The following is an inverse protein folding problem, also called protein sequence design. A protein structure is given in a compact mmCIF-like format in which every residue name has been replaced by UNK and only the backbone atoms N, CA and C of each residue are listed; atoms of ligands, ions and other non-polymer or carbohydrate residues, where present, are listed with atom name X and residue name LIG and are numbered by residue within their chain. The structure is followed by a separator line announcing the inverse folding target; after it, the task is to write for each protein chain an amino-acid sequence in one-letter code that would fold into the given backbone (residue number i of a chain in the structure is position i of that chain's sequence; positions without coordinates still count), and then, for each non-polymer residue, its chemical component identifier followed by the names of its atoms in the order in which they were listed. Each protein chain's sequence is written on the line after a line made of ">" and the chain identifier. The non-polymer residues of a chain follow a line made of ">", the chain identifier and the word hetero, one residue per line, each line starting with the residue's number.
data_IF_096719031547
#
_entry.id   IF_096719031547
#
_cell.length_a   1.000
_cell.length_b   1.000
_cell.length_c   1.000
_cell.angle_alpha   90.00
_cell.angle_beta   90.00
_cell.angle_gamma   90.00
#
_symmetry.space_group_name_H-M   'P 1'
#
loop_
_entity.id
_entity.type
_entity.pdbx_description
1 polymer ?
#
# COMPACT_ATOMS: atom_id res chain seq x y z
N UNK A 1 18.83 -0.30 -32.54
CA UNK A 1 18.01 -0.98 -31.26
C UNK A 1 18.18 0.12 -29.78
N UNK A 2 17.31 0.77 -29.68
CA UNK A 2 17.08 1.55 -28.48
C UNK A 2 17.03 0.45 -27.83
N UNK A 3 18.24 0.52 -26.33
CA UNK A 3 18.56 -0.16 -25.09
C UNK A 3 16.90 -0.32 -24.69
N UNK A 4 16.10 -1.45 -23.96
CA UNK A 4 14.71 -1.51 -23.28
C UNK A 4 15.54 -0.62 -22.19
N UNK A 5 14.51 0.46 -21.82
CA UNK A 5 14.85 0.81 -20.53
C UNK A 5 14.52 -0.35 -19.35
N UNK A 6 15.52 0.19 -18.23
CA UNK A 6 15.81 -0.74 -17.24
C UNK A 6 15.57 0.14 -16.07
N UNK A 7 14.57 -0.36 -15.43
CA UNK A 7 14.61 0.35 -13.99
C UNK A 7 15.27 -0.30 -12.92
N UNK A 8 15.57 0.83 -12.22
CA UNK A 8 16.82 0.65 -11.48
C UNK A 8 16.75 1.31 -9.98
N UNK A 9 17.24 0.31 -9.35
CA UNK A 9 16.91 0.66 -7.58
C UNK A 9 17.81 1.79 -7.46
N UNK A 10 17.49 3.34 -7.21
CA UNK A 10 18.11 4.49 -7.32
C UNK A 10 18.80 4.28 -5.64
N UNK A 11 19.05 3.87 -5.01
CA UNK A 11 19.93 3.61 -3.91
C UNK A 11 21.41 3.13 -4.19
N UNK A 12 21.12 1.76 -5.20
CA UNK A 12 22.00 0.52 -5.38
C UNK A 12 22.47 0.64 -6.64
N UNK A 13 21.68 1.09 -7.77
CA UNK A 13 22.31 0.87 -9.46
C UNK A 13 21.67 -0.02 -9.68
N UNK A 14 21.34 -1.56 -9.22
CA UNK A 14 20.42 -2.54 -9.22
C UNK A 14 19.70 -2.54 -10.15
N UNK A 15 19.34 -3.54 -10.84
CA UNK A 15 18.24 -3.87 -11.72
C UNK A 15 16.75 -4.16 -10.97
N UNK A 16 15.64 -3.77 -11.03
CA UNK A 16 14.65 -4.11 -10.48
C UNK A 16 13.71 -5.23 -11.20
N UNK A 17 13.60 -6.01 -10.55
CA UNK A 17 13.04 -7.06 -11.33
C UNK A 17 11.97 -6.81 -11.96
N UNK A 18 11.42 -6.91 -13.01
CA UNK A 18 10.05 -6.96 -14.31
C UNK A 18 9.15 -8.38 -13.79
N UNK A 19 8.60 -8.57 -13.01
CA UNK A 19 7.25 -9.65 -13.17
C UNK A 19 6.12 -9.62 -14.17
N UNK A 20 5.43 -10.58 -14.07
CA UNK A 20 4.78 -10.71 -15.51
C UNK A 20 3.51 -9.75 -15.94
N UNK A 21 2.86 -9.16 -14.58
CA UNK A 21 1.97 -8.50 -14.17
C UNK A 21 2.12 -6.93 -14.28
N UNK A 22 3.44 -6.70 -14.43
CA UNK A 22 3.95 -5.80 -14.77
C UNK A 22 4.36 -4.97 -16.32
N UNK A 23 4.78 -6.12 -17.02
CA UNK A 23 4.74 -6.30 -18.56
C UNK A 23 3.67 -5.91 -19.19
N UNK A 24 2.57 -6.64 -18.71
CA UNK A 24 1.24 -5.77 -19.54
C UNK A 24 0.53 -4.64 -18.89
N UNK A 25 0.67 -3.87 -17.71
CA UNK A 25 0.60 -2.51 -17.21
C UNK A 25 1.37 -1.56 -18.21
N UNK A 26 2.87 -1.90 -18.31
CA UNK A 26 3.55 -1.17 -19.34
C UNK A 26 3.08 -0.94 -20.87
N UNK A 27 2.58 -2.17 -21.36
CA UNK A 27 1.90 -2.26 -22.63
C UNK A 27 0.58 -1.37 -22.67
N UNK A 28 -0.03 -1.76 -22.14
CA UNK A 28 -1.82 -0.61 -21.75
C UNK A 28 -1.19 0.59 -21.49
N UNK A 29 0.01 1.49 -20.91
CA UNK A 29 0.34 2.87 -21.05
C UNK A 29 1.00 3.21 -22.34
N UNK A 30 1.43 2.47 -23.02
CA UNK A 30 1.89 3.37 -23.70
C UNK A 30 0.80 3.24 -25.35
N UNK A 31 -0.73 3.16 -24.86
CA UNK A 31 -1.61 3.21 -25.90
C UNK A 31 -2.29 4.74 -25.50
N UNK A 32 -2.21 5.73 -26.88
CA UNK A 32 -2.75 6.51 -27.02
C UNK A 32 -3.61 6.85 -26.37
N UNK A 33 -4.46 8.59 -26.20
CA UNK A 33 -6.10 8.32 -26.30
C UNK A 33 -6.75 8.62 -27.09
N UNK A 34 -8.14 7.62 -26.85
CA UNK A 34 -8.92 6.97 -27.81
C UNK A 34 -10.27 8.51 -28.51
N UNK A 35 -9.84 8.57 -29.42
CA UNK A 35 -11.09 9.60 -29.99
C UNK A 35 -10.94 9.56 -31.89
N UNK A 36 -11.65 10.68 -32.61
CA UNK A 36 -12.03 10.33 -33.86
C UNK A 36 -10.49 10.75 -34.64
N UNK A 37 -9.39 11.18 -34.01
CA UNK A 37 -8.02 10.79 -34.53
C UNK A 37 -7.63 8.99 -35.11
N UNK A 38 -8.00 7.87 -34.33
CA UNK A 38 -8.20 6.70 -34.10
C UNK A 38 -8.50 6.30 -35.89
N UNK A 39 -9.30 7.33 -36.49
CA UNK A 39 -9.82 6.51 -37.33
C UNK A 39 -8.67 7.49 -39.06
N UNK A 40 -7.72 8.10 -38.57
CA UNK A 40 -6.76 8.41 -39.57
C UNK A 40 -6.07 7.53 -39.76
N UNK A 41 -5.88 7.58 -41.04
CA UNK A 41 -4.67 6.35 -42.07
C UNK A 41 -3.42 6.98 -41.81
N UNK A 42 -2.12 6.14 -41.64
CA UNK A 42 -0.93 6.35 -41.70
C UNK A 42 -0.23 7.91 -42.58
N UNK A 43 -0.96 7.40 -43.97
CA UNK A 43 -0.74 8.37 -44.59
C UNK A 43 -1.28 9.59 -44.71
N UNK A 44 -2.20 10.03 -43.88
CA UNK A 44 -3.16 10.72 -44.00
C UNK A 44 -2.44 11.15 -42.70
N UNK A 45 -1.81 10.55 -41.16
CA UNK A 45 -1.34 11.25 -39.96
C UNK A 45 -0.01 12.02 -40.61
N UNK A 46 0.72 11.52 -41.91
CA UNK A 46 1.67 11.72 -42.10
C UNK A 46 1.94 13.18 -43.11
N UNK A 47 0.85 13.24 -44.06
CA UNK A 47 0.56 14.55 -44.58
C UNK A 47 0.19 15.57 -43.73
N UNK A 48 -0.76 15.69 -42.88
CA UNK A 48 -0.79 16.11 -41.20
C UNK A 48 0.40 17.03 -40.81
N UNK A 49 1.22 16.09 -40.62
CA UNK A 49 2.29 16.30 -39.33
C UNK A 49 3.47 16.99 -40.52
N UNK A 50 3.72 16.26 -41.57
CA UNK A 50 4.11 17.50 -42.77
C UNK A 50 4.11 18.46 -43.02
N UNK A 51 2.71 18.81 -43.12
CA UNK A 51 2.09 20.03 -43.29
C UNK A 51 1.99 20.12 -44.89
N UNK A 52 1.37 19.29 -45.63
CA UNK A 52 0.79 18.87 -46.76
C UNK A 52 -0.41 19.63 -47.15
N UNK A 53 -1.34 18.97 -45.80
CA UNK A 53 -2.45 19.30 -45.91
C UNK A 53 -2.66 19.53 -44.29
N UNK A 54 -3.82 20.38 -44.93
CA UNK A 54 -3.82 21.51 -43.06
C UNK A 54 -5.12 21.08 -42.71
N UNK A 55 -6.01 19.98 -43.14
CA UNK A 55 -7.39 19.33 -42.28
C UNK A 55 -7.79 18.05 -43.19
N UNK A 56 -8.11 16.81 -42.54
CA UNK A 56 -8.34 15.82 -43.12
C UNK A 56 -10.06 15.35 -42.57
N UNK A 57 -10.74 14.76 -43.26
CA UNK A 57 -12.43 14.31 -43.06
C UNK A 57 -12.12 12.48 -42.71
N UNK A 58 -12.81 12.73 -41.53
CA UNK A 58 -12.96 11.16 -41.12
C UNK A 58 -14.72 10.84 -40.62
N UNK A 59 -14.49 9.85 -40.67
CA UNK A 59 -16.14 9.68 -40.23
C UNK A 59 -15.46 8.87 -38.97
N UNK A 60 -16.35 9.13 -37.57
CA UNK A 60 -16.05 8.86 -36.45
C UNK A 60 -17.78 8.79 -35.72
N UNK A 61 -17.60 7.12 -35.16
CA UNK A 61 -19.15 7.44 -34.39
C UNK A 61 -20.34 8.28 -35.35
N UNK A 62 -20.42 7.38 -36.94
CA UNK A 62 -21.60 8.33 -37.80
C UNK A 62 -21.57 10.21 -37.75
N UNK A 63 -20.92 10.46 -37.53
CA UNK A 63 -20.37 12.18 -37.33
C UNK A 63 -19.15 12.09 -38.63
N UNK A 64 -19.12 13.06 -38.92
CA UNK A 64 -17.75 13.68 -39.78
C UNK A 64 -17.18 14.25 -39.35
N UNK A 65 -16.04 14.19 -38.94
CA UNK A 65 -15.09 14.93 -38.29
C UNK A 65 -14.03 15.47 -39.18
N UNK A 66 -13.76 17.03 -38.57
CA UNK A 66 -12.02 17.21 -39.53
C UNK A 66 -11.30 16.91 -38.27
N UNK A 67 -10.28 16.99 -38.75
CA UNK A 67 -8.74 16.57 -38.05
C UNK A 67 -7.78 17.55 -38.84
N UNK A 68 -7.21 18.14 -37.64
CA UNK A 68 -6.24 18.96 -37.85
C UNK A 68 -4.69 18.01 -37.59
N UNK A 69 -3.23 19.00 -37.60
CA UNK A 69 -2.08 18.45 -37.15
C UNK A 69 -2.14 17.92 -35.69
N UNK A 70 -2.93 18.89 -34.73
CA UNK A 70 -2.86 18.57 -33.42
C UNK A 70 -3.65 16.98 -33.01
N UNK A 71 -5.09 16.36 -33.95
CA UNK A 71 -5.28 15.62 -33.68
C UNK A 71 -4.24 14.30 -34.61
N UNK A 72 -3.55 14.79 -35.58
CA UNK A 72 -2.16 13.74 -36.09
C UNK A 72 -1.37 13.85 -35.00
N UNK A 73 -0.97 14.87 -34.15
CA UNK A 73 0.12 14.34 -32.94
C UNK A 73 -0.72 13.06 -32.15
N UNK A 74 -1.97 13.21 -32.31
CA UNK A 74 -2.62 12.45 -30.81
C UNK A 74 -2.62 11.01 -31.67
N UNK A 75 -2.98 10.81 -33.05
CA UNK A 75 -2.87 9.70 -33.78
C UNK A 75 -1.50 9.00 -34.01
N UNK A 76 -0.70 9.35 -33.55
CA UNK A 76 0.84 9.17 -34.31
C UNK A 76 1.27 7.67 -33.78
N UNK A 77 0.78 7.39 -32.66
CA UNK A 77 0.73 5.83 -32.46
C UNK A 77 0.20 4.82 -33.38
N UNK A 78 -0.37 5.12 -34.43
CA UNK A 78 -1.04 4.39 -35.34
C UNK A 78 0.09 4.69 -36.85
N UNK A 79 1.19 4.71 -36.12
CA UNK A 79 2.56 5.08 -37.26
C UNK A 79 3.09 3.83 -36.80
N UNK A 80 3.28 2.80 -38.13
CA UNK A 80 4.30 1.80 -37.89
C UNK A 80 5.89 1.67 -37.43
N UNK A 81 6.18 0.84 -36.54
CA UNK A 81 7.73 0.77 -35.62
C UNK A 81 8.68 1.01 -36.64
N UNK A 82 8.61 1.12 -37.66
CA UNK A 82 9.69 1.56 -38.67
C UNK A 82 9.93 3.00 -38.94
N UNK A 83 9.00 3.75 -38.18
CA UNK A 83 9.00 5.41 -38.24
C UNK A 83 9.40 5.65 -36.98
N UNK A 84 9.82 5.37 -35.59
CA UNK A 84 10.31 5.26 -34.78
C UNK A 84 11.08 6.50 -34.15
N UNK A 85 11.72 6.71 -35.42
CA UNK A 85 12.67 8.33 -35.08
C UNK A 85 11.74 9.25 -35.84
N UNK A 86 10.98 9.39 -36.71
CA UNK A 86 9.97 10.46 -37.20
C UNK A 86 9.05 10.58 -36.29
N UNK A 87 8.83 9.24 -35.41
CA UNK A 87 7.86 9.27 -34.04
C UNK A 87 8.19 10.11 -33.15
N UNK A 88 9.79 9.82 -32.60
CA UNK A 88 10.08 10.39 -31.53
C UNK A 88 10.45 11.98 -31.77
N UNK A 89 10.94 12.64 -33.25
CA UNK A 89 11.25 13.68 -33.22
C UNK A 89 10.11 14.30 -33.44
N UNK A 90 9.00 14.74 -33.68
CA UNK A 90 7.75 15.12 -34.15
C UNK A 90 7.31 14.79 -32.64
N UNK A 91 7.28 13.77 -31.88
CA UNK A 91 7.08 14.74 -30.51
C UNK A 91 7.83 15.59 -29.70
N UNK A 92 9.32 15.19 -29.81
CA UNK A 92 9.96 16.62 -29.28
C UNK A 92 9.71 17.94 -29.51
N UNK A 93 9.45 17.82 -31.66
CA UNK A 93 8.89 18.97 -31.83
C UNK A 93 8.10 19.78 -31.38
N UNK A 94 7.12 18.72 -31.33
CA UNK A 94 5.68 19.08 -30.49
C UNK A 94 6.10 19.66 -29.68
N UNK A 95 6.49 19.21 -28.24
CA UNK A 95 7.15 19.88 -27.28
C UNK A 95 7.76 20.82 -27.08
N UNK A 96 8.72 21.15 -28.02
CA UNK A 96 8.99 22.46 -28.31
C UNK A 96 8.49 23.64 -28.80
N UNK A 97 7.55 23.52 -29.59
CA UNK A 97 6.82 24.45 -30.14
C UNK A 97 6.40 25.78 -29.38
N UNK A 98 5.80 26.63 -29.73
CA UNK A 98 5.20 27.54 -29.85
C UNK A 98 3.79 27.79 -29.48
N UNK A 99 3.59 26.56 -30.16
CA UNK A 99 1.58 26.58 -29.80
C UNK A 99 1.88 25.86 -28.75
N UNK A 100 1.16 26.14 -27.29
CA UNK A 100 0.46 25.58 -26.36
C UNK A 100 -0.12 24.04 -26.46
N UNK A 101 -0.92 24.25 -27.63
CA UNK A 101 -1.80 23.05 -27.73
C UNK A 101 -0.92 22.00 -28.41
N UNK A 102 0.13 22.87 -29.44
CA UNK A 102 0.78 21.44 -29.83
C UNK A 102 2.00 20.98 -29.00
N UNK A 103 2.18 21.33 -28.05
CA UNK A 103 2.76 20.71 -26.72
C UNK A 103 2.02 19.78 -25.79
N UNK A 104 0.51 20.68 -25.35
CA UNK A 104 -0.38 19.68 -24.76
C UNK A 104 -0.57 18.14 -25.66
N UNK A 105 -0.64 18.50 -27.26
CA UNK A 105 -0.71 17.29 -27.80
C UNK A 105 -0.17 15.95 -27.92
N UNK A 106 1.59 16.71 -27.84
CA UNK A 106 2.84 15.87 -27.89
C UNK A 106 2.54 15.43 -26.12
N UNK A 107 2.23 15.82 -25.08
CA UNK A 107 2.06 15.36 -24.18
C UNK A 107 1.17 14.05 -23.60
N UNK A 108 0.01 14.25 -24.86
CA UNK A 108 -0.66 13.45 -24.73
C UNK A 108 -0.16 12.14 -25.09
N UNK A 109 0.97 11.83 -25.83
CA UNK A 109 1.65 10.66 -26.42
C UNK A 109 3.03 10.43 -26.09
N UNK A 110 3.08 11.76 -25.18
CA UNK A 110 5.00 11.54 -24.43
C UNK A 110 5.57 9.88 -24.56
N UNK A 111 4.78 9.23 -23.83
CA UNK A 111 4.87 7.76 -23.83
C UNK A 111 5.49 7.00 -24.87
N UNK A 112 5.21 6.77 -26.08
CA UNK A 112 5.23 6.63 -27.36
C UNK A 112 6.29 7.04 -27.65
N UNK A 113 6.88 8.01 -27.87
CA UNK A 113 8.70 8.40 -27.99
C UNK A 113 9.06 7.65 -27.09
N UNK A 114 9.16 7.50 -25.61
CA UNK A 114 10.19 6.51 -24.62
C UNK A 114 10.48 5.54 -25.37
N UNK A 115 9.78 4.84 -26.36
CA UNK A 115 9.74 3.43 -26.74
C UNK A 115 11.19 3.53 -27.54
N UNK A 116 11.61 4.77 -28.08
CA UNK A 116 12.81 5.08 -28.70
C UNK A 116 13.67 5.19 -27.71
N UNK A 117 13.73 6.30 -27.11
CA UNK A 117 14.36 6.61 -26.05
C UNK A 117 13.82 7.41 -24.88
N UNK A 118 14.37 6.99 -24.14
CA UNK A 118 13.21 7.18 -22.63
C UNK A 118 13.82 8.56 -21.85
N UNK A 119 15.42 9.08 -21.89
CA UNK A 119 16.22 9.87 -21.31
C UNK A 119 15.90 11.01 -21.66
N UNK A 120 15.89 11.16 -22.80
CA UNK A 120 15.85 12.06 -23.66
C UNK A 120 13.96 12.73 -23.68
N UNK A 121 13.07 11.88 -23.53
CA UNK A 121 11.79 12.09 -22.95
C UNK A 121 11.53 12.20 -21.61
N UNK A 122 11.96 11.75 -20.89
CA UNK A 122 11.48 12.06 -19.34
C UNK A 122 12.47 13.71 -18.91
N UNK A 123 13.50 13.80 -19.63
CA UNK A 123 14.38 15.46 -19.69
C UNK A 123 13.34 16.14 -20.06
N UNK A 124 12.77 16.23 -21.39
CA UNK A 124 11.66 17.00 -21.93
C UNK A 124 10.21 17.22 -21.18
N UNK A 125 9.97 16.15 -20.30
CA UNK A 125 8.96 16.19 -19.14
C UNK A 125 9.72 16.97 -17.97
N UNK A 126 10.57 16.95 -17.69
CA UNK A 126 11.09 17.66 -16.57
C UNK A 126 11.31 18.95 -17.07
N UNK A 127 11.52 19.76 -18.32
CA UNK A 127 11.29 20.84 -18.91
C UNK A 127 9.63 21.23 -18.37
N UNK A 128 8.71 20.40 -19.42
CA UNK A 128 7.61 20.91 -19.88
C UNK A 128 6.45 21.16 -18.12
N UNK A 129 7.26 20.47 -17.02
CA UNK A 129 6.64 20.15 -15.47
C UNK A 129 6.81 21.91 -15.27
N UNK A 130 8.12 23.05 -15.49
CA UNK A 130 8.13 23.96 -15.69
C UNK A 130 8.00 24.62 -16.75
N UNK A 131 6.78 24.67 -17.78
CA UNK A 131 6.53 25.63 -18.52
C UNK A 131 5.54 26.89 -18.29
N UNK A 132 5.82 27.45 -19.01
CA UNK A 132 5.57 29.04 -18.62
C UNK A 132 3.61 28.91 -18.58
N UNK A 133 3.49 28.17 -19.52
CA UNK A 133 1.72 27.90 -19.87
C UNK A 133 1.17 27.34 -18.94
N UNK A 134 0.49 27.41 -17.76
CA UNK A 134 -0.60 26.60 -16.61
C UNK A 134 -1.13 25.19 -17.14
N UNK A 135 -1.75 25.49 -18.19
CA UNK A 135 -2.17 24.51 -18.88
C UNK A 135 -1.08 23.38 -19.79
N UNK A 136 -0.21 23.77 -20.05
CA UNK A 136 0.44 22.50 -20.34
C UNK A 136 1.63 21.94 -18.57
N UNK A 137 2.16 23.04 -18.04
CA UNK A 137 2.14 22.92 -16.80
C UNK A 137 1.44 21.54 -16.36
N UNK A 138 0.43 21.65 -16.38
CA UNK A 138 -0.65 20.62 -15.26
C UNK A 138 -0.86 19.83 -16.61
N UNK A 139 -0.89 19.37 -17.78
CA UNK A 139 -0.82 18.12 -18.46
C UNK A 139 0.42 17.38 -18.09
N UNK A 140 1.85 18.03 -17.97
CA UNK A 140 3.11 17.49 -18.20
C UNK A 140 3.07 17.09 -16.63
N UNK A 141 2.47 17.83 -15.48
CA UNK A 141 2.31 16.64 -13.92
C UNK A 141 1.21 15.60 -13.97
N UNK A 142 0.49 15.83 -14.93
CA UNK A 142 -0.35 14.72 -15.38
C UNK A 142 0.58 13.01 -15.70
N UNK A 143 0.91 13.64 -16.72
CA UNK A 143 1.84 12.91 -17.42
C UNK A 143 2.87 12.29 -16.78
N UNK A 144 3.20 12.99 -16.04
CA UNK A 144 4.80 12.96 -14.61
C UNK A 144 3.84 11.51 -13.52
N UNK A 145 2.89 11.68 -13.13
CA UNK A 145 2.09 10.79 -12.32
C UNK A 145 2.19 9.39 -13.00
N UNK A 146 1.99 9.57 -14.69
CA UNK A 146 1.42 8.35 -15.38
C UNK A 146 2.81 7.72 -15.55
N UNK A 147 4.08 8.91 -15.97
CA UNK A 147 5.30 7.91 -15.89
C UNK A 147 6.22 7.66 -15.31
N UNK A 148 5.89 8.36 -14.08
CA UNK A 148 6.49 7.58 -12.41
C UNK A 148 6.90 6.12 -12.10
N UNK A 149 5.63 5.30 -12.41
CA UNK A 149 5.69 3.81 -12.45
C UNK A 149 6.37 2.89 -13.04
N UNK A 150 6.36 4.10 -14.26
CA UNK A 150 7.36 2.97 -15.06
C UNK A 150 8.68 3.47 -15.71
N UNK A 151 8.99 5.08 -14.71
CA UNK A 151 10.71 5.46 -15.32
C UNK A 151 11.03 5.99 -14.16
N UNK A 152 10.99 5.05 -12.94
CA UNK A 152 11.16 5.85 -11.27
C UNK A 152 12.46 6.49 -11.35
N UNK A 153 13.66 5.66 -11.96
CA UNK A 153 14.88 6.58 -11.93
C UNK A 153 15.11 7.65 -12.79
N UNK A 154 14.50 7.43 -13.78
CA UNK A 154 14.78 8.84 -15.07
C UNK A 154 13.99 10.12 -14.10
N UNK A 155 12.82 9.87 -13.32
CA UNK A 155 11.78 11.02 -12.41
C UNK A 155 12.72 10.76 -11.49
N UNK A 156 13.21 10.59 -10.62
CA UNK A 156 13.77 10.98 -9.20
C UNK A 156 13.94 12.16 -8.68
N UNK A 157 15.24 12.64 -9.79
CA UNK A 157 15.33 14.32 -9.66
C UNK A 157 14.00 15.16 -9.71
N UNK A 158 13.51 14.96 -10.30
CA UNK A 158 12.01 15.80 -10.47
C UNK A 158 11.12 15.44 -10.01
N UNK A 159 11.13 14.14 -9.81
CA UNK A 159 10.04 13.98 -8.13
C UNK A 159 10.78 14.84 -6.67
N UNK A 160 12.17 14.75 -6.57
CA UNK A 160 12.68 14.89 -5.68
C UNK A 160 12.44 16.75 -4.90
N UNK A 161 12.35 17.01 -6.59
CA UNK A 161 12.64 18.60 -6.66
C UNK A 161 10.99 19.21 -6.41
N UNK A 162 9.98 18.61 -6.65
CA UNK A 162 8.62 18.46 -7.47
C UNK A 162 7.96 18.64 -5.56
N UNK A 163 8.51 17.64 -5.07
CA UNK A 163 7.90 17.17 -3.42
C UNK A 163 7.68 18.24 -2.96
N UNK A 164 8.94 19.31 -3.04
CA UNK A 164 9.30 20.64 -2.40
C UNK A 164 8.89 21.97 -2.65
N UNK A 165 8.17 21.28 -4.14
CA UNK A 165 7.24 23.04 -4.36
C UNK A 165 6.56 23.91 -3.18
N UNK A 166 7.34 25.42 -3.14
CA UNK A 166 5.63 26.28 -2.27
C UNK A 166 4.43 26.23 -3.27
N UNK A 167 4.23 25.53 -4.02
CA UNK A 167 2.74 25.65 -4.75
C UNK A 167 2.11 24.44 -4.40
N UNK A 168 1.28 24.44 -3.37
CA UNK A 168 0.74 23.21 -2.46
C UNK A 168 -0.07 22.11 -3.69
N UNK A 169 -0.38 22.78 -5.18
CA UNK A 169 -1.42 21.91 -6.21
C UNK A 169 -0.02 20.90 -6.90
N UNK A 170 1.42 21.49 -7.53
CA UNK A 170 2.50 20.85 -7.71
C UNK A 170 2.64 19.56 -6.67
N UNK A 171 2.98 20.07 -5.29
CA UNK A 171 3.41 19.38 -4.21
C UNK A 171 2.09 18.23 -4.09
N UNK A 172 1.36 18.15 -4.27
CA UNK A 172 -0.30 17.51 -3.99
C UNK A 172 0.38 16.29 -5.34
N UNK A 173 0.55 16.66 -6.99
CA UNK A 173 0.89 15.87 -7.96
C UNK A 173 2.11 15.28 -7.94
N UNK A 174 3.17 15.86 -7.26
CA UNK A 174 4.64 15.01 -6.74
C UNK A 174 4.44 14.02 -5.90
N UNK A 175 3.77 13.97 -4.87
CA UNK A 175 2.93 13.13 -3.86
C UNK A 175 2.07 12.01 -4.96
N UNK A 176 1.67 12.15 -5.37
CA UNK A 176 0.99 11.08 -5.96
C UNK A 176 1.72 10.75 -7.09
N UNK A 177 2.61 11.14 -7.59
CA UNK A 177 3.77 10.62 -9.03
C UNK A 177 4.37 9.36 -7.82
N UNK A 178 4.61 10.14 -6.51
CA UNK A 178 5.34 9.44 -5.43
C UNK A 178 4.65 7.91 -5.44
N UNK A 179 3.67 8.21 -5.03
CA UNK A 179 2.74 7.46 -4.71
C UNK A 179 2.10 6.44 -5.52
N UNK A 180 1.94 6.22 -6.74
CA UNK A 180 1.98 5.41 -7.73
C UNK A 180 3.47 4.86 -8.26
N UNK A 181 4.62 5.38 -8.13
CA UNK A 181 5.76 4.46 -8.22
C UNK A 181 6.26 3.84 -6.64
N UNK A 182 6.21 3.85 -5.72
CA UNK A 182 5.69 3.88 -4.54
C UNK A 182 5.26 2.04 -4.34
N UNK A 183 4.32 2.32 -4.84
CA UNK A 183 3.26 0.67 -4.93
C UNK A 183 3.85 -0.18 -5.92
N UNK A 184 4.51 0.20 -6.81
CA UNK A 184 5.32 -0.65 -8.24
C UNK A 184 6.98 -1.19 -7.57
N UNK A 185 7.35 -0.06 -6.83
CA UNK A 185 8.83 0.00 -6.48
C UNK A 185 8.94 0.82 -5.36
N UNK A 186 8.91 -0.14 -4.30
CA UNK A 186 8.52 0.22 -2.65
C UNK A 186 10.09 1.25 -2.32
N UNK A 187 11.30 0.82 -3.26
CA UNK A 187 12.73 0.66 -3.15
C UNK A 187 12.58 2.58 -2.68
N UNK A 188 11.83 2.86 -4.46
CA UNK A 188 11.84 4.19 -4.75
C UNK A 188 11.03 4.63 -3.52
N UNK A 189 10.06 4.70 -3.40
CA UNK A 189 9.15 5.53 -1.91
C UNK A 189 10.26 5.27 -0.53
N UNK A 190 11.14 4.20 -0.06
CA UNK A 190 12.11 3.95 0.46
C UNK A 190 12.99 5.52 0.64
N UNK A 191 13.43 5.59 -0.65
CA UNK A 191 13.94 6.33 -1.17
C UNK A 191 13.66 7.76 -0.36
N UNK A 192 12.68 8.22 -1.23
CA UNK A 192 12.54 9.90 -0.74
C UNK A 192 11.42 9.85 -0.01
N UNK A 193 10.96 8.84 1.26
CA UNK A 193 10.71 9.04 2.49
C UNK A 193 11.74 9.38 3.06
N UNK A 194 12.70 8.53 3.15
CA UNK A 194 14.41 8.72 4.04
C UNK A 194 14.55 10.24 4.02
N UNK A 195 14.42 11.04 3.18
CA UNK A 195 14.54 12.02 3.02
C UNK A 195 13.18 12.97 3.77
N UNK A 196 11.90 13.08 3.31
CA UNK A 196 10.72 13.38 3.48
C UNK A 196 10.64 13.79 5.04
N UNK A 197 10.45 12.30 5.40
CA UNK A 197 10.24 12.33 7.22
C UNK A 197 11.06 12.72 7.89
N UNK A 198 12.21 13.49 7.55
CA UNK A 198 13.18 14.56 8.28
C UNK A 198 13.30 15.73 8.06
N UNK A 199 11.87 16.65 7.21
CA UNK A 199 12.41 17.54 6.52
C UNK A 199 11.40 18.34 8.25
N UNK A 200 11.81 19.75 8.38
CA UNK A 200 11.36 20.46 9.75
C UNK A 200 10.13 20.62 8.83
N UNK A 201 9.28 21.16 7.28
CA UNK A 201 8.03 21.36 7.04
C UNK A 201 7.19 20.18 7.45
N UNK A 202 6.05 20.25 8.32
CA UNK A 202 4.82 19.52 8.97
C UNK A 202 4.28 18.77 7.92
N UNK A 203 4.35 20.06 7.03
CA UNK A 203 2.92 19.76 5.76
C UNK A 203 3.82 18.42 5.04
N UNK A 204 5.12 18.31 4.73
CA UNK A 204 6.00 17.76 4.29
C UNK A 204 5.91 16.03 5.24
N UNK A 205 6.34 15.99 6.43
CA UNK A 205 6.49 15.01 6.41
C UNK A 205 4.60 14.32 6.93
N UNK A 206 3.81 15.11 7.11
CA UNK A 206 2.53 14.53 7.01
C UNK A 206 2.22 13.81 5.82
N UNK A 207 2.77 14.19 4.45
CA UNK A 207 2.17 13.43 3.43
C UNK A 207 3.39 12.47 3.07
N UNK A 208 4.43 12.52 3.65
CA UNK A 208 5.54 11.76 3.46
C UNK A 208 4.53 10.40 4.24
N UNK A 209 4.22 10.49 5.12
CA UNK A 209 3.39 9.25 6.20
C UNK A 209 2.07 8.43 5.26
N UNK A 210 1.50 9.42 4.41
CA UNK A 210 0.29 9.13 3.70
C UNK A 210 0.76 8.05 2.52
N UNK A 211 2.37 8.39 2.07
CA UNK A 211 2.61 7.16 0.85
C UNK A 211 3.49 5.94 2.01
N UNK A 212 3.73 6.01 2.99
CA UNK A 212 3.92 5.00 3.87
C UNK A 212 2.93 3.50 3.63
N UNK A 213 1.58 3.94 3.83
CA UNK A 213 0.64 2.64 3.04
C UNK A 213 1.15 1.83 2.06
N UNK A 214 1.62 2.96 0.92
CA UNK A 214 2.11 1.84 0.01
C UNK A 214 3.25 1.19 -0.27
N UNK A 215 4.10 1.30 0.90
CA UNK A 215 5.14 0.73 1.05
C UNK A 215 5.19 -0.44 2.15
N UNK A 216 4.60 -0.23 3.01
CA UNK A 216 4.71 -0.56 4.39
C UNK A 216 4.38 -2.53 4.27
N UNK A 217 3.87 -3.43 3.29
CA UNK A 217 3.76 -4.60 3.25
C UNK A 217 5.25 -5.13 2.45
N UNK A 218 5.58 -4.13 1.74
CA UNK A 218 6.75 -4.67 0.23
C UNK A 218 7.98 -4.27 0.29
N UNK A 219 8.40 -3.49 1.14
CA UNK A 219 9.17 -2.14 1.69
C UNK A 219 10.56 -3.06 2.22
N UNK A 220 10.26 -4.22 3.29
CA UNK A 220 11.08 -4.57 4.57
C UNK A 220 11.77 -4.28 5.15
N UNK A 221 12.68 -4.05 6.40
CA UNK A 221 13.30 -3.70 7.06
C UNK A 221 13.33 -2.01 7.09
N UNK A 222 13.77 -1.71 6.18
CA UNK A 222 13.89 -0.11 5.57
C UNK A 222 12.73 0.61 5.84
N UNK A 223 11.27 0.17 4.99
CA UNK A 223 9.68 0.33 5.13
C UNK A 223 9.39 0.34 6.68
N UNK A 224 9.84 -0.87 7.47
CA UNK A 224 9.82 -0.57 9.02
C UNK A 224 10.37 -0.18 9.54
N UNK A 225 11.56 0.48 9.39
CA UNK A 225 12.09 1.32 10.25
C UNK A 225 11.21 2.65 10.14
N UNK A 226 10.84 3.50 8.81
CA UNK A 226 10.67 4.64 8.59
C UNK A 226 9.16 4.69 8.79
N UNK A 227 8.45 3.63 9.20
CA UNK A 227 7.21 3.28 9.52
C UNK A 227 7.52 3.42 11.25
N UNK A 228 8.39 3.22 11.71
CA UNK A 228 8.35 3.01 13.07
C UNK A 228 8.81 5.04 13.81
N UNK A 229 9.98 5.20 12.71
CA UNK A 229 10.25 7.02 13.14
C UNK A 229 9.26 8.24 12.64
N UNK A 230 8.05 7.54 11.90
CA UNK A 230 6.66 8.38 11.81
C UNK A 230 5.79 8.05 12.50
N UNK A 231 5.77 7.00 13.40
CA UNK A 231 4.90 6.75 14.69
C UNK A 231 5.97 7.52 15.75
N UNK A 232 6.97 8.08 16.01
CA UNK A 232 7.66 8.32 17.17
C UNK A 232 7.83 10.27 16.61
N UNK A 233 7.02 10.56 15.72
CA UNK A 233 7.02 12.30 14.89
C UNK A 233 6.12 13.06 16.45
N UNK A 234 6.92 14.38 16.11
CA UNK A 234 6.51 15.21 17.39
C UNK A 234 4.92 15.91 17.10
N UNK A 235 4.61 15.56 15.92
CA UNK A 235 3.36 16.08 15.42
C UNK A 235 2.35 15.11 15.10
N UNK A 236 1.11 14.65 15.78
CA UNK A 236 0.46 13.84 16.21
C UNK A 236 -0.11 13.93 14.52
N UNK A 237 -0.90 14.62 13.49
CA UNK A 237 -1.44 13.14 12.82
C UNK A 237 -0.16 12.47 11.51
N UNK A 238 0.82 13.20 12.12
CA UNK A 238 1.84 12.68 11.05
C UNK A 238 1.71 10.99 11.94
N UNK A 239 1.63 10.74 13.13
CA UNK A 239 1.69 9.51 13.89
C UNK A 239 0.66 8.74 13.83
N UNK A 240 -0.62 9.41 13.63
CA UNK A 240 -2.21 9.00 13.26
C UNK A 240 -1.84 8.50 12.00
N UNK A 241 -1.77 9.24 10.80
CA UNK A 241 -1.32 8.47 9.25
C UNK A 241 -0.29 7.26 9.43
N UNK A 242 0.71 7.24 10.17
CA UNK A 242 1.61 5.83 10.20
C UNK A 242 0.97 4.78 11.13
N UNK A 243 0.32 4.98 12.00
CA UNK A 243 -0.46 4.17 12.71
C UNK A 243 -1.68 3.14 11.84
N UNK A 244 -1.75 4.16 10.64
CA UNK A 244 -2.88 3.34 9.99
C UNK A 244 -2.26 2.20 9.57
N UNK A 245 -1.14 2.39 9.38
CA UNK A 245 -0.34 0.89 8.63
C UNK A 245 -0.09 -0.10 9.55
N UNK A 246 -0.59 -0.13 10.73
CA UNK A 246 -0.01 -1.52 11.92
C UNK A 246 -0.96 -2.51 11.87
N UNK A 247 -2.32 -2.33 11.05
CA UNK A 247 -3.11 -3.63 11.15
C UNK A 247 -2.66 -4.25 9.84
N UNK A 248 -2.40 -3.79 8.63
CA UNK A 248 -1.65 -4.26 7.59
C UNK A 248 -0.73 -4.79 7.82
N UNK A 249 0.36 -4.73 8.52
CA UNK A 249 1.62 -5.11 9.27
C UNK A 249 1.23 -6.00 9.95
N UNK A 250 0.70 -6.17 10.96
CA UNK A 250 -0.10 -7.59 11.91
C UNK A 250 -0.29 -8.52 10.76
N UNK A 251 -0.62 -8.21 9.34
CA UNK A 251 -1.10 -9.24 8.81
C UNK A 251 0.02 -10.07 7.83
N UNK A 252 1.23 -8.50 7.75
CA UNK A 252 2.64 -9.01 6.66
C UNK A 252 3.91 -9.53 7.21
N UNK A 253 4.03 -8.61 8.48
CA UNK A 253 4.81 -9.00 9.63
C UNK A 253 4.41 -8.95 11.34
N UNK A 254 4.02 -9.57 11.53
CA UNK A 254 3.14 -9.91 12.92
C UNK A 254 4.60 -9.30 14.15
N UNK A 255 5.47 -9.76 13.77
CA UNK A 255 6.58 -9.48 14.77
C UNK A 255 6.97 -8.28 14.81
N UNK A 256 7.21 -7.59 13.52
CA UNK A 256 7.22 -6.35 13.58
C UNK A 256 5.94 -4.91 14.21
N UNK A 257 4.91 -5.67 13.62
CA UNK A 257 3.98 -4.82 14.02
C UNK A 257 3.87 -4.95 15.66
N UNK A 258 4.02 -6.26 16.43
CA UNK A 258 4.14 -5.89 17.90
C UNK A 258 4.97 -5.33 18.60
N UNK A 259 5.95 -5.06 17.87
CA UNK A 259 7.24 -3.68 18.31
C UNK A 259 6.41 -2.24 18.72
N UNK A 260 6.26 -2.18 17.14
CA UNK A 260 5.63 -0.66 17.04
C UNK A 260 3.75 -0.66 17.68
N UNK A 261 3.40 -1.95 18.15
CA UNK A 261 2.12 -2.06 19.14
C UNK A 261 2.27 -1.50 20.55
N UNK A 262 3.54 -1.96 21.16
CA UNK A 262 4.18 -1.67 22.64
C UNK A 262 4.09 -0.44 22.58
N UNK A 263 4.61 -0.09 22.10
CA UNK A 263 4.98 1.72 21.91
C UNK A 263 3.47 2.63 21.74
N UNK A 264 2.99 1.94 20.37
CA UNK A 264 1.53 2.78 20.23
C UNK A 264 0.65 2.87 20.80
N UNK A 265 0.19 1.52 21.63
CA UNK A 265 -0.68 1.47 22.41
C UNK A 265 -1.00 2.58 23.27
N UNK A 266 -0.09 3.04 23.80
CA UNK A 266 -0.18 4.32 24.77
C UNK A 266 0.07 5.20 24.54
N UNK A 267 0.09 5.73 23.20
CA UNK A 267 0.29 6.80 22.60
C UNK A 267 -0.78 7.81 23.12
N UNK A 268 -0.49 9.61 23.65
CA UNK A 268 -1.59 10.54 23.83
C UNK A 268 -2.35 10.12 22.84
N UNK A 269 -1.91 9.67 21.28
CA UNK A 269 -3.46 10.62 20.50
C UNK A 269 -4.27 9.38 20.28
N UNK A 270 -5.59 9.29 20.40
CA UNK A 270 -6.60 8.68 20.61
C UNK A 270 -6.82 7.59 19.44
N UNK A 271 -6.09 8.17 18.14
CA UNK A 271 -6.53 7.49 16.65
C UNK A 271 -5.54 6.88 16.68
N UNK A 272 -4.51 6.78 17.02
CA UNK A 272 -3.27 6.28 17.33
C UNK A 272 -3.38 4.94 18.28
N UNK A 273 -3.47 5.16 19.54
CA UNK A 273 -4.26 4.03 19.96
C UNK A 273 -5.32 3.00 19.76
N UNK A 274 -6.06 3.40 18.74
CA UNK A 274 -7.04 2.87 18.09
C UNK A 274 -6.83 1.77 16.99
N UNK A 275 -5.77 1.96 16.32
CA UNK A 275 -4.87 1.85 15.34
C UNK A 275 -4.19 0.40 15.48
N UNK A 276 -3.73 0.89 16.95
CA UNK A 276 -2.84 -0.36 17.72
C UNK A 276 -3.45 -1.12 18.46
N UNK A 277 -4.80 -0.72 18.51
CA UNK A 277 -5.73 -1.95 18.90
C UNK A 277 -5.89 -2.98 17.78
N UNK A 278 -6.82 -2.16 16.87
CA UNK A 278 -6.90 -3.17 15.83
C UNK A 278 -6.08 -4.05 15.35
N UNK A 279 -4.70 -3.60 14.51
CA UNK A 279 -3.46 -4.65 14.95
C UNK A 279 -3.01 -5.32 16.10
N UNK A 280 -3.63 -5.02 16.96
CA UNK A 280 -3.09 -6.39 18.38
C UNK A 280 -4.18 -6.85 18.11
N UNK A 281 -5.50 -7.13 17.62
CA UNK A 281 -6.82 -7.69 17.33
C UNK A 281 -6.47 -8.78 16.49
N UNK A 282 -5.51 -8.44 15.68
CA UNK A 282 -4.78 -9.65 14.37
C UNK A 282 -3.65 -10.87 15.26
N UNK A 283 -3.22 -10.05 16.05
CA UNK A 283 -1.81 -10.72 16.27
C UNK A 283 -2.39 -12.36 16.85
N UNK A 284 -1.60 -12.97 17.01
CA UNK A 284 -1.94 -14.09 17.73
C UNK A 284 -1.72 -14.02 19.38
N UNK A 285 -2.52 -14.43 19.28
CA UNK A 285 -3.08 -14.27 21.43
C UNK A 285 -2.32 -15.64 22.24
N UNK A 286 -1.43 -16.69 21.74
CA UNK A 286 -0.94 -17.14 21.97
C UNK A 286 0.74 -16.83 22.97
N UNK A 287 1.03 -15.94 21.53
CA UNK A 287 2.05 -14.97 21.90
C UNK A 287 1.99 -14.63 23.64
N UNK A 288 3.24 -15.65 23.83
CA UNK A 288 3.43 -14.34 25.35
C UNK A 288 3.36 -12.62 25.97
N UNK A 289 4.30 -11.77 24.40
CA UNK A 289 3.99 -10.67 25.02
C UNK A 289 2.56 -10.30 24.24
N UNK A 290 1.84 -10.49 23.28
CA UNK A 290 0.48 -10.49 22.90
C UNK A 290 -0.73 -10.24 24.22
N UNK A 291 -0.01 -11.19 25.29
CA UNK A 291 -0.70 -11.63 26.34
C UNK A 291 -0.44 -10.30 27.36
N UNK A 292 0.90 -9.95 27.32
CA UNK A 292 0.94 -9.10 28.31
C UNK A 292 0.51 -7.48 27.91
N UNK A 293 0.36 -7.19 26.81
CA UNK A 293 -0.15 -6.10 26.03
C UNK A 293 -1.36 -6.18 26.67
N UNK A 294 -2.10 -6.90 26.03
CA UNK A 294 -3.33 -7.39 26.52
C UNK A 294 -3.74 -7.09 27.62
N UNK A 295 -3.12 -7.21 28.63
CA UNK A 295 -3.37 -7.29 30.16
C UNK A 295 -3.19 -6.06 30.61
N UNK A 296 -1.98 -5.39 30.16
CA UNK A 296 -1.43 -3.95 30.22
C UNK A 296 -2.80 -2.67 30.19
N UNK A 297 -3.39 -3.20 28.67
CA UNK A 297 -4.06 -1.98 28.19
C UNK A 297 -5.29 -2.35 28.93
N UNK A 298 -5.77 -3.54 29.68
CA UNK A 298 -6.76 -3.92 30.52
C UNK A 298 -6.75 -3.02 31.66
N UNK A 299 -5.70 -2.37 32.03
CA UNK A 299 -5.54 -1.28 33.49
C UNK A 299 -5.24 -0.17 32.81
N UNK A 300 -5.35 0.30 31.64
CA UNK A 300 -4.96 1.57 30.70
C UNK A 300 -5.79 2.55 31.40
N UNK A 301 -5.54 4.03 31.33
CA UNK A 301 -5.93 5.61 31.92
C UNK A 301 -7.12 5.28 30.85
N UNK A 302 -7.30 4.95 29.97
CA UNK A 302 -8.26 5.15 29.03
C UNK A 302 -9.66 4.28 28.61
N UNK A 303 -11.06 4.56 29.25
CA UNK A 303 -11.53 3.44 29.05
C UNK A 303 -11.61 3.02 27.63
N UNK A 304 -11.77 3.21 26.70
CA UNK A 304 -11.70 2.85 25.28
C UNK A 304 -10.80 1.99 25.17
N UNK A 305 -9.91 1.93 25.62
CA UNK A 305 -8.41 0.93 25.51
C UNK A 305 -8.71 -0.65 26.72
N UNK A 306 -9.48 -0.28 28.12
CA UNK A 306 -9.22 -1.04 28.51
C UNK A 306 -10.40 -1.88 28.29
N UNK A 307 -11.62 -0.99 27.75
CA UNK A 307 -12.93 -2.12 26.79
C UNK A 307 -12.58 -2.64 26.02
N UNK A 308 -11.68 -2.16 25.03
CA UNK A 308 -11.05 -3.27 24.15
C UNK A 308 -10.06 -4.63 24.38
N UNK A 309 -9.29 -4.59 25.30
CA UNK A 309 -8.31 -5.13 25.92
C UNK A 309 -9.28 -5.85 26.60
N UNK A 310 -10.58 -5.82 27.55
CA UNK A 310 -11.40 -7.15 28.35
C UNK A 310 -11.72 -7.35 27.46
N UNK A 311 -11.91 -6.79 26.05
CA UNK A 311 -12.89 -7.88 25.49
C UNK A 311 -12.03 -9.27 25.13
N UNK A 312 -10.48 -9.08 24.71
CA UNK A 312 -9.63 -9.81 24.21
C UNK A 312 -9.36 -10.69 25.54
N UNK A 313 -9.60 -10.48 26.76
CA UNK A 313 -9.36 -11.53 27.84
C UNK A 313 -9.85 -12.70 28.08
N UNK A 314 -11.23 -13.59 27.13
CA UNK A 314 -11.67 -14.55 27.07
C UNK A 314 -10.64 -15.58 26.17
N UNK A 315 -9.85 -14.44 24.93
CA UNK A 315 -9.52 -15.33 24.24
C UNK A 315 -8.22 -15.40 24.46
N UNK A 316 -7.50 -15.14 25.62
CA UNK A 316 -6.03 -15.45 25.85
C UNK A 316 -5.61 -16.07 27.12
N UNK A 317 -7.09 -16.45 27.86
CA UNK A 317 -7.00 -17.00 29.13
C UNK A 317 -8.74 -17.47 29.70
N UNK A 318 -8.50 -18.71 30.27
CA UNK A 318 -9.61 -19.21 30.62
C UNK A 318 -10.06 -19.88 32.17
N UNK A 319 -11.20 -20.56 32.48
CA UNK A 319 -11.23 -21.05 33.89
C UNK A 319 -11.00 -19.51 34.80
N UNK A 320 -10.03 -20.27 36.12
CA UNK A 320 -10.04 -19.49 37.25
C UNK A 320 -9.03 -18.13 36.69
N UNK A 321 -7.49 -18.48 36.40
CA UNK A 321 -7.30 -17.40 35.84
C UNK A 321 -7.86 -16.42 35.02
N UNK A 322 -8.81 -16.10 34.19
CA UNK A 322 -10.00 -15.22 33.65
C UNK A 322 -10.46 -14.85 35.31
N UNK A 323 -11.43 -15.41 35.70
CA UNK A 323 -12.12 -15.46 36.62
C UNK A 323 -11.45 -14.64 37.65
N UNK A 324 -9.98 -14.52 38.48
CA UNK A 324 -9.51 -13.63 39.30
C UNK A 324 -8.96 -12.55 38.36
N UNK A 325 -8.33 -12.47 37.14
CA UNK A 325 -8.11 -11.08 36.82
C UNK A 325 -9.37 -10.40 36.01
N UNK A 326 -10.54 -10.88 36.21
CA UNK A 326 -11.49 -9.96 36.06
C UNK A 326 -11.82 -9.76 37.38
N UNK A 327 -11.94 -10.19 38.56
CA UNK A 327 -12.21 -9.68 39.45
C UNK A 327 -11.29 -8.61 40.17
N UNK A 328 -9.91 -9.15 39.85
CA UNK A 328 -9.01 -8.22 40.19
C UNK A 328 -9.41 -6.40 39.32
N UNK A 329 -9.34 -6.75 38.12
CA UNK A 329 -10.06 -5.64 37.25
C UNK A 329 -10.92 -4.91 37.36
N UNK A 330 -12.28 -5.68 38.31
CA UNK A 330 -13.46 -4.63 38.07
C UNK A 330 -13.32 -4.19 39.69
N UNK A 331 -12.48 -4.28 40.96
CA UNK A 331 -11.76 -3.35 42.12
C UNK A 331 -11.12 -2.20 42.34
N UNK A 332 -10.65 -1.60 40.56
CA UNK A 332 -10.23 -0.90 40.46
C UNK A 332 -11.01 -0.12 39.37
N UNK A 333 -12.15 -0.80 38.62
CA UNK A 333 -12.39 -0.55 37.75
C UNK A 333 -14.03 0.77 37.90
N UNK A 334 -14.21 2.25 37.50
CA UNK A 334 -15.01 2.97 37.57
C UNK A 334 -16.28 2.91 35.89
N UNK A 335 -15.77 2.26 34.59
CA UNK A 335 -16.76 2.60 33.96
C UNK A 335 -18.02 1.15 34.16
N UNK A 336 -19.39 1.81 34.74
CA UNK A 336 -20.16 0.73 34.39
C UNK A 336 -20.32 -0.51 33.59
N UNK A 337 -19.46 -0.14 31.86
CA UNK A 337 -19.75 -0.70 30.54
C UNK A 337 -18.90 -2.00 31.31
N UNK A 338 -17.84 -1.43 31.80
CA UNK A 338 -16.31 -2.52 31.65
C UNK A 338 -16.43 -3.68 32.64
N UNK A 339 -17.26 -3.02 33.76
CA UNK A 339 -17.66 -3.59 34.78
C UNK A 339 -18.48 -4.69 34.54
N UNK A 340 -19.65 -4.57 33.79
CA UNK A 340 -20.53 -5.16 33.09
C UNK A 340 -20.12 -6.78 32.17
N UNK A 341 -19.11 -6.14 31.54
CA UNK A 341 -18.53 -7.35 30.62
C UNK A 341 -17.23 -7.76 31.33
N UNK A 342 -16.62 -7.48 32.59
CA UNK A 342 -15.99 -8.16 33.69
C UNK A 342 -16.59 -9.13 34.61
N UNK A 343 -17.80 -8.21 35.02
CA UNK A 343 -18.48 -9.32 35.57
C UNK A 343 -19.26 -11.10 34.85
N UNK A 344 -19.22 -10.20 33.62
CA UNK A 344 -19.53 -11.87 33.15
C UNK A 344 -18.51 -12.89 32.64
N UNK A 345 -17.63 -12.26 33.13
CA UNK A 345 -16.45 -13.22 33.35
C UNK A 345 -16.23 -14.00 34.45
N UNK A 346 -16.40 -12.85 35.48
CA UNK A 346 -15.89 -13.90 37.04
C UNK A 346 -17.27 -14.34 37.19
N UNK A 347 -18.13 -14.30 36.88
CA UNK A 347 -19.07 -15.70 37.31
C UNK A 347 -18.40 -16.75 36.75
N UNK A 348 -18.87 -17.92 38.01
CA UNK A 348 -18.66 -18.87 38.10
C UNK A 348 -19.92 -19.73 37.32
N UNK A 349 -20.15 -20.15 36.33
CA UNK A 349 -21.05 -20.82 35.48
C UNK A 349 -21.43 -22.45 35.85
N UNK A 350 -20.51 -22.92 37.27
CA UNK A 350 -20.55 -23.72 37.44
C UNK A 350 -20.96 -23.97 39.04
N UNK A 351 -21.01 -22.86 39.37
CA UNK A 351 -21.31 -22.47 40.61
C UNK A 351 -22.64 -21.71 41.53
N UNK A 352 -23.12 -20.84 40.03
CA UNK A 352 -23.44 -19.57 40.19
C UNK A 352 -24.36 -19.37 38.62
N UNK A 353 -24.44 -20.15 38.02
CA UNK A 353 -25.29 -20.44 36.67
C UNK A 353 -26.67 -20.84 37.43
N UNK A 354 -27.33 -20.29 36.38
CA UNK A 354 -29.12 -21.40 35.97
C UNK A 354 -28.84 -22.61 35.99
N UNK A 355 -29.75 -23.32 37.09
CA UNK A 355 -29.87 -25.05 37.02
C UNK A 355 -29.64 -25.60 35.85
N UNK A 356 -30.71 -24.82 35.19
CA UNK A 356 -30.13 -25.51 33.47
C UNK A 356 -28.45 -25.20 32.68
N UNK A 357 -28.02 -24.67 33.30
CA UNK A 357 -26.39 -23.86 32.82
C UNK A 357 -25.73 -25.16 33.60
N UNK A 358 -25.91 -25.28 35.29
CA UNK A 358 -25.56 -26.31 35.97
C UNK A 358 -25.44 -27.42 35.08
N UNK A 359 -26.93 -27.92 35.51
CA UNK A 359 -27.08 -29.43 34.77
C UNK A 359 -26.91 -29.37 33.14
N UNK A 360 -25.97 -28.85 32.65
CA UNK A 360 -25.27 -28.70 31.18
C UNK A 360 -23.95 -29.24 31.39
N UNK A 361 -23.49 -28.67 32.69
CA UNK A 361 -22.00 -28.79 32.96
C UNK A 361 -21.77 -30.45 33.83
N UNK A 362 -22.86 -30.49 34.01
CA UNK A 362 -22.94 -32.37 34.81
C UNK A 362 -23.45 -33.44 33.97
N UNK A 363 -23.72 -32.82 32.52
CA UNK A 363 -24.32 -34.03 32.07
C UNK A 363 -23.12 -34.50 31.18
N UNK A 364 -23.30 -36.12 31.10
CA UNK A 364 -21.92 -36.54 30.16
C UNK A 364 -21.82 -36.07 29.15
N UNK A 365 -20.74 -36.04 28.23
CA UNK A 365 -20.14 -35.98 27.29
C UNK A 365 -21.08 -37.34 26.55
N UNK A 366 -21.39 -36.30 25.11
CA UNK A 366 -21.65 -36.77 24.19
C UNK A 366 -21.24 -37.86 23.63
N UNK A 367 -21.32 -39.09 23.94
CA UNK A 367 -20.61 -40.67 23.37
C UNK A 367 -20.52 -39.62 21.51
N UNK A 368 -18.79 -39.93 21.03
CA UNK A 368 -18.66 -39.47 19.76
C UNK A 368 -19.00 -41.23 19.28
N UNK A 369 -18.99 -41.13 17.97
CA UNK A 369 -19.57 -42.18 17.15
C UNK A 369 -18.91 -42.88 17.13
N UNK A 370 -17.61 -43.31 17.48
CA UNK A 370 -15.83 -44.15 17.62
C UNK A 370 -16.54 -44.92 18.83
N UNK A 371 -17.85 -44.84 19.94
CA UNK A 371 -17.70 -45.36 21.03
C UNK A 371 -18.57 -46.69 20.54
N UNK A 372 -19.56 -46.50 19.76
CA UNK A 372 -20.16 -47.73 19.13
C UNK A 372 -19.72 -49.02 18.91
N UNK A 373 -18.11 -49.10 18.42
CA UNK A 373 -17.48 -50.94 18.29
C UNK A 373 -16.71 -51.43 19.28
N UNK A 374 -17.68 -52.48 19.82
CA UNK A 374 -17.10 -53.42 20.57
C UNK A 374 -15.57 -53.56 20.67
N UNK A 375 -15.14 -53.36 22.03
CA UNK A 375 -13.54 -53.18 22.11
C UNK A 375 -12.99 -54.83 21.28
N UNK A 376 -12.22 -54.90 20.53
CA UNK A 376 -11.55 -55.88 20.14
C UNK A 376 -10.53 -56.58 21.39
N UNK A 377 -10.72 -57.48 22.22
CA UNK A 377 -9.40 -57.47 23.16
C UNK A 377 -8.54 -57.86 22.27
N UNK A 378 -7.68 -57.17 22.19
CA UNK A 378 -6.25 -57.05 21.96
C UNK A 378 -5.51 -57.84 23.14
N UNK A 379 -5.36 -59.06 22.92
CA UNK A 379 -4.56 -60.14 23.42
C UNK A 379 -3.09 -59.85 23.66
N UNK A 380 -2.82 -59.22 24.89
CA UNK A 380 -1.27 -58.97 25.41
C UNK A 380 -0.52 -60.00 25.02
N UNK A 381 0.40 -60.46 24.31
CA UNK A 381 1.20 -61.93 24.45
C UNK A 381 2.11 -61.43 25.33
N UNK A 382 1.91 -62.10 26.31
CA UNK A 382 3.17 -62.26 27.67
C UNK A 382 4.41 -62.74 27.21
N UNK A 383 5.08 -61.86 27.35
CA UNK A 383 6.25 -61.54 27.48
C UNK A 383 7.35 -62.14 28.02
N UNK A 384 7.65 -63.26 28.24
CA UNK A 384 8.79 -64.25 28.61
C UNK A 384 9.38 -63.22 29.06
N UNK A 385 9.69 -62.82 30.69
CA UNK A 385 10.73 -62.58 31.27
C UNK A 385 11.91 -63.52 31.38
N UNK A 386 13.27 -64.16 30.81
CA UNK A 386 14.54 -64.26 31.11
C UNK A 386 14.98 -63.72 31.47
N UNK A 387 15.33 -64.01 33.20
CA UNK A 387 16.10 -63.60 34.50
C UNK A 387 17.62 -64.35 33.85
N UNK A 388 18.48 -63.74 34.34
CA UNK A 388 19.84 -64.21 34.24
C UNK A 388 20.14 -64.65 35.54
N UNK A 389 20.54 -65.90 35.70
CA UNK A 389 21.58 -66.12 36.84
C UNK A 389 22.54 -67.12 36.37
N UNK A 390 23.98 -66.50 36.06
CA UNK A 390 24.93 -67.51 36.92
C UNK A 390 25.33 -68.85 37.37
N UNK A 391 26.01 -68.96 36.03
CA UNK A 391 27.40 -69.40 36.35
C UNK A 391 28.27 -69.98 35.40
#
# INVERSE_FOLDING_TARGET
>A
MSRDYIARDPRTGQRISLGKKRRKMIQAAFRAPQGPWNSLLPNQIRDLLEKKVSTIEVRWMDKRVLLDRLDAIRAITALPRTEDEFIHKTIIDGLCSRSIQERIAALDVLLVGSLRDSDEMMEMLDVMVDDPDPSVQRRAREVLITCAPIFPSALEDTIRRLLRSDNSRIRNDAFNALNEASRQWPEVGVLHLDEVIREDDVDLRRRGARVLRSIAQKAGGAGWDLIGWSLDDEDPEVRRIASRTLPGLADSAPRIAQIMVEETLFDQDDEVRNNSLKALAKMDKDDSRTRTLILDGAKHKDSAIRMSCVKMLPIIMSGNSLRETALELISNESDEKIIQHLNKMAIDVSIEGTEAEKNRFLAPLPKSEDDEQPSKQIKLKSGKIQKKEEE
#
